data_IF_444458782479
#
_entry.id   IF_444458782479
#
_cell.length_a   1.000
_cell.length_b   1.000
_cell.length_c   1.000
_cell.angle_alpha   90.00
_cell.angle_beta   90.00
_cell.angle_gamma   90.00
#
_symmetry.space_group_name_H-M   'P 1'
#
loop_
_entity.id
_entity.type
_entity.pdbx_description
1 polymer ?
#
# COMPACT_ATOMS: atom_id res chain seq x y z
N UNK A 1 29.99 -8.79 21.50
CA UNK A 1 31.67 -8.42 20.59
C UNK A 1 31.11 -7.16 19.69
N UNK A 2 31.84 -5.56 20.39
CA UNK A 2 31.65 -4.75 19.96
C UNK A 2 32.96 -4.61 18.90
N UNK A 3 32.76 -5.11 17.67
CA UNK A 3 32.96 -4.44 16.31
C UNK A 3 33.60 -3.09 16.09
N UNK A 4 34.68 -2.36 17.38
CA UNK A 4 35.36 -1.26 17.11
C UNK A 4 35.91 -1.34 15.24
N UNK A 5 35.46 -0.48 14.80
CA UNK A 5 35.54 -0.08 13.24
C UNK A 5 36.46 0.59 13.30
N UNK A 6 37.80 0.06 12.31
CA UNK A 6 39.43 1.06 12.35
C UNK A 6 38.91 1.85 11.14
N UNK A 7 39.66 3.03 11.18
CA UNK A 7 39.31 3.92 9.60
C UNK A 7 40.34 2.96 8.99
N UNK A 8 39.41 3.58 7.72
CA UNK A 8 40.12 2.73 6.43
C UNK A 8 41.72 3.32 6.47
N UNK A 9 42.69 2.22 6.45
CA UNK A 9 43.89 2.27 6.25
C UNK A 9 44.73 1.08 5.28
N UNK A 10 45.79 1.10 5.12
CA UNK A 10 47.16 0.63 4.45
C UNK A 10 47.08 -1.00 5.16
N UNK A 11 46.69 -1.61 4.17
CA UNK A 11 47.81 -3.16 4.75
C UNK A 11 49.25 -2.53 4.99
N UNK A 12 49.90 -2.07 4.17
CA UNK A 12 51.27 -2.08 3.65
C UNK A 12 50.93 -0.58 3.04
N UNK A 13 51.81 0.46 3.76
CA UNK A 13 52.03 2.18 3.45
C UNK A 13 52.75 1.98 2.72
N UNK A 14 53.67 1.62 2.42
CA UNK A 14 54.83 1.23 1.26
C UNK A 14 54.66 1.38 0.14
N UNK A 15 53.77 -0.04 0.05
CA UNK A 15 53.26 -0.60 -1.30
C UNK A 15 52.80 0.66 -2.41
N UNK A 16 53.52 0.19 -4.02
CA UNK A 16 54.31 1.50 -4.94
C UNK A 16 52.57 1.77 -5.63
N UNK A 17 51.17 1.03 -5.52
CA UNK A 17 50.36 1.60 -6.17
C UNK A 17 49.73 2.77 -4.96
N UNK A 18 49.67 2.39 -3.23
CA UNK A 18 49.48 3.48 -2.59
C UNK A 18 49.96 4.86 -2.50
N UNK A 19 51.76 4.67 -2.94
CA UNK A 19 52.62 5.72 -3.10
C UNK A 19 52.05 6.49 -4.64
N UNK A 20 51.76 5.53 -6.01
CA UNK A 20 50.97 6.26 -6.65
C UNK A 20 49.79 7.08 -6.81
N UNK A 21 48.91 6.53 -5.74
CA UNK A 21 47.82 6.80 -5.64
C UNK A 21 47.94 7.99 -4.59
N UNK A 22 48.96 8.50 -4.08
CA UNK A 22 49.10 9.34 -2.94
C UNK A 22 49.44 10.76 -4.49
N UNK A 23 50.53 10.29 -5.08
CA UNK A 23 50.84 11.10 -6.10
C UNK A 23 50.45 11.64 -7.00
N UNK A 24 49.54 10.95 -7.43
CA UNK A 24 48.29 11.47 -8.36
C UNK A 24 47.38 12.44 -7.97
N UNK A 25 46.62 11.86 -6.48
CA UNK A 25 45.82 12.85 -5.83
C UNK A 25 46.38 14.23 -4.98
N UNK A 26 47.04 14.30 -4.65
CA UNK A 26 48.19 15.10 -3.70
C UNK A 26 49.34 15.35 -3.99
N UNK A 27 49.93 14.92 -5.26
CA UNK A 27 51.27 15.40 -5.48
C UNK A 27 52.08 16.63 -5.26
N UNK A 28 50.83 17.31 -5.69
CA UNK A 28 51.14 18.93 -5.67
C UNK A 28 51.28 19.56 -4.05
N UNK A 29 50.46 18.90 -3.30
CA UNK A 29 50.16 19.54 -1.72
C UNK A 29 52.09 18.79 -1.35
N UNK A 30 52.28 17.87 -1.87
CA UNK A 30 53.58 17.51 -0.85
C UNK A 30 55.02 17.84 -1.82
N UNK A 31 54.93 18.30 -2.95
CA UNK A 31 55.75 18.96 -3.70
C UNK A 31 55.76 20.43 -2.96
N UNK A 32 54.56 21.37 -2.38
CA UNK A 32 54.62 22.26 -1.31
C UNK A 32 55.41 22.50 -0.37
N UNK A 33 55.33 20.77 0.44
CA UNK A 33 55.99 20.54 1.65
C UNK A 33 57.26 20.21 1.77
N UNK A 34 57.94 20.11 0.46
CA UNK A 34 59.30 19.06 0.56
C UNK A 34 60.18 20.37 0.88
N UNK A 35 60.17 21.16 1.40
CA UNK A 35 61.49 21.99 1.95
C UNK A 35 60.65 23.12 3.52
N UNK A 36 59.54 21.84 3.84
CA UNK A 36 58.96 22.09 4.98
C UNK A 36 59.34 21.44 6.39
N UNK A 37 59.78 21.48 7.70
CA UNK A 37 59.49 20.98 8.47
C UNK A 37 58.11 19.91 9.03
N UNK A 38 57.24 19.99 8.09
CA UNK A 38 56.05 19.62 8.00
C UNK A 38 55.77 18.39 7.05
N UNK A 39 55.62 16.93 7.41
CA UNK A 39 55.39 16.04 6.71
C UNK A 39 53.78 15.30 6.41
N UNK A 40 53.13 15.86 5.87
CA UNK A 40 52.07 15.77 5.74
C UNK A 40 51.45 14.35 5.08
N UNK A 41 52.46 13.49 4.54
CA UNK A 41 52.73 12.07 3.96
C UNK A 41 51.58 11.36 5.11
N UNK A 42 51.77 11.04 6.08
CA UNK A 42 51.37 10.21 6.87
C UNK A 42 49.07 10.55 7.14
N UNK A 43 48.88 11.83 7.09
CA UNK A 43 47.85 12.40 6.81
C UNK A 43 46.76 12.16 5.59
N UNK A 44 47.51 12.52 4.64
CA UNK A 44 47.49 11.85 3.13
C UNK A 44 46.95 10.94 2.86
N UNK A 45 48.12 9.99 3.47
CA UNK A 45 47.60 8.28 2.97
C UNK A 45 46.41 8.05 3.73
N UNK A 46 46.15 8.37 4.71
CA UNK A 46 44.64 7.99 5.49
C UNK A 46 43.46 8.91 4.66
N UNK A 47 43.13 10.12 4.43
CA UNK A 47 42.65 10.89 3.23
C UNK A 47 42.96 10.11 2.04
N UNK A 48 43.44 9.48 1.42
CA UNK A 48 43.33 8.61 0.45
C UNK A 48 42.79 7.48 0.32
N UNK A 49 42.97 6.63 1.71
CA UNK A 49 42.09 5.39 2.34
C UNK A 49 41.10 5.90 2.43
N UNK A 50 40.24 6.84 2.94
CA UNK A 50 38.70 7.18 3.10
C UNK A 50 38.14 7.31 2.13
N UNK A 51 39.19 7.91 0.73
CA UNK A 51 38.48 8.57 -0.98
C UNK A 51 38.13 7.25 -1.35
N UNK A 52 39.19 6.10 -1.23
CA UNK A 52 38.93 4.95 -1.60
C UNK A 52 37.96 3.86 -1.45
N UNK A 53 37.97 3.78 -0.03
CA UNK A 53 36.89 2.85 1.21
C UNK A 53 35.35 3.63 0.49
N UNK A 54 35.22 4.62 0.19
CA UNK A 54 34.08 5.46 -0.20
C UNK A 54 34.26 5.61 -1.54
N UNK A 55 34.44 5.15 -2.47
CA UNK A 55 34.40 5.39 -4.35
C UNK A 55 33.37 4.78 -4.48
N UNK A 56 32.78 3.73 -4.14
CA UNK A 56 31.54 3.43 -4.80
C UNK A 56 30.16 4.42 -4.37
N UNK A 57 30.72 4.63 -3.20
CA UNK A 57 29.25 6.05 -2.88
C UNK A 57 29.62 7.27 -3.50
N UNK A 58 30.36 7.61 -3.90
CA UNK A 58 30.98 8.68 -4.78
C UNK A 58 30.71 8.49 -6.05
N UNK A 59 30.94 7.27 -6.55
CA UNK A 59 30.47 7.20 -7.88
C UNK A 59 28.98 7.53 -7.87
N UNK A 60 28.34 6.90 -6.91
CA UNK A 60 26.87 6.16 -7.45
C UNK A 60 26.60 8.41 -6.61
N UNK A 61 26.78 9.37 -6.29
CA UNK A 61 26.03 10.52 -5.76
C UNK A 61 27.04 11.55 -7.39
N UNK A 62 27.93 11.00 -7.78
CA UNK A 62 28.16 11.59 -9.52
C UNK A 62 27.25 11.72 -10.66
N UNK A 63 26.30 10.38 -10.25
CA UNK A 63 25.60 9.82 -10.94
C UNK A 63 24.04 10.42 -11.11
N UNK A 64 23.54 10.91 -9.70
CA UNK A 64 22.89 11.45 -9.32
C UNK A 64 22.95 13.17 -9.53
N UNK A 65 23.93 13.66 -9.66
CA UNK A 65 24.47 15.47 -9.85
C UNK A 65 25.67 15.17 -11.13
N UNK A 66 25.11 15.23 -12.05
CA UNK A 66 26.14 15.67 -13.44
C UNK A 66 26.43 16.74 -13.17
N UNK A 67 27.76 16.76 -12.60
CA UNK A 67 28.86 18.22 -12.34
C UNK A 67 29.27 18.82 -11.10
N UNK A 68 28.99 17.60 -10.25
CA UNK A 68 29.78 17.54 -9.15
C UNK A 68 31.33 17.58 -8.90
N UNK A 69 32.06 18.66 -8.37
CA UNK A 69 33.38 18.29 -8.29
C UNK A 69 33.92 16.67 -7.88
N UNK A 70 33.59 16.03 -7.47
CA UNK A 70 34.02 14.49 -7.19
C UNK A 70 34.68 14.42 -8.58
N UNK A 71 34.48 14.51 -9.93
CA UNK A 71 34.74 14.32 -10.88
C UNK A 71 36.14 14.75 -11.26
N UNK A 72 36.85 15.67 -10.57
CA UNK A 72 37.88 16.05 -10.42
C UNK A 72 38.56 15.59 -9.90
N UNK A 73 38.42 14.29 -9.04
CA UNK A 73 39.13 13.73 -8.08
C UNK A 73 40.02 12.28 -8.69
N UNK A 74 41.72 12.83 -9.08
CA UNK A 74 42.08 12.02 -9.73
C UNK A 74 42.17 10.46 -9.60
N UNK A 75 42.52 9.85 -8.79
CA UNK A 75 42.23 8.69 -8.34
C UNK A 75 41.14 7.86 -8.41
N UNK A 76 39.77 8.65 -8.78
CA UNK A 76 38.49 7.91 -9.38
C UNK A 76 38.47 7.68 -10.72
N UNK A 77 39.36 8.39 -11.45
CA UNK A 77 39.57 8.54 -13.25
C UNK A 77 40.51 7.02 -13.56
N UNK A 78 41.27 6.43 -12.37
CA UNK A 78 42.44 5.62 -12.90
C UNK A 78 41.38 3.82 -12.08
N UNK A 79 40.60 3.50 -12.81
CA UNK A 79 39.87 2.35 -12.26
C UNK A 79 41.15 1.33 -11.94
N UNK A 80 42.05 1.08 -12.91
CA UNK A 80 43.20 -0.26 -12.37
C UNK A 80 43.72 0.32 -11.32
N UNK A 81 44.65 1.67 -11.08
CA UNK A 81 44.67 1.74 -9.95
C UNK A 81 43.87 1.96 -8.44
N UNK A 82 42.64 2.54 -8.88
CA UNK A 82 41.49 2.23 -7.90
C UNK A 82 41.34 0.91 -7.40
N UNK A 83 41.17 -0.24 -8.53
CA UNK A 83 40.98 -1.76 -7.91
C UNK A 83 42.70 -2.51 -7.10
N UNK A 84 43.64 -1.69 -7.52
CA UNK A 84 44.50 -2.21 -6.93
C UNK A 84 44.80 -1.48 -5.15
N UNK A 85 44.44 -0.47 -5.08
CA UNK A 85 44.19 0.04 -3.78
C UNK A 85 43.23 -0.16 -3.26
N UNK A 86 42.00 -0.59 -3.63
CA UNK A 86 40.89 -1.44 -2.90
C UNK A 86 41.82 -2.87 -2.14
N UNK A 87 42.25 -3.47 -2.73
CA UNK A 87 43.38 -4.77 -2.60
C UNK A 87 43.82 -4.72 -0.94
N UNK A 88 44.99 -3.69 -1.27
CA UNK A 88 45.55 -3.15 -0.46
C UNK A 88 44.87 -2.17 1.08
N UNK A 89 43.61 -1.85 1.02
CA UNK A 89 42.50 -1.11 1.77
C UNK A 89 42.02 -2.39 3.34
N UNK A 90 42.25 -2.20 4.87
CA UNK A 90 41.45 -2.88 5.23
C UNK A 90 41.27 -2.21 6.48
N UNK A 91 40.43 -2.51 7.25
CA UNK A 91 39.45 -1.91 8.91
C UNK A 91 40.31 -2.94 9.68
N UNK A 92 41.00 -4.12 9.59
CA UNK A 92 41.80 -4.55 10.60
C UNK A 92 42.99 -4.08 11.05
N UNK A 93 42.52 -4.58 12.45
CA UNK A 93 44.41 -4.16 13.20
C UNK A 93 45.43 -4.40 12.42
N UNK A 94 46.24 -3.12 12.55
CA UNK A 94 47.42 -3.61 11.87
C UNK A 94 48.70 -3.27 12.73
N UNK A 95 50.10 -3.46 12.75
CA UNK A 95 51.19 -2.77 13.49
C UNK A 95 50.69 -1.45 13.37
N UNK A 96 50.51 -0.69 12.60
CA UNK A 96 50.68 1.02 12.19
C UNK A 96 49.20 1.17 13.01
N UNK A 97 48.03 0.74 12.57
CA UNK A 97 47.04 0.67 13.86
C UNK A 97 46.29 0.09 14.39
N UNK A 98 46.96 -0.07 15.52
CA UNK A 98 46.65 -1.28 16.39
C UNK A 98 45.31 -1.58 17.54
N UNK A 99 45.27 -0.31 17.47
CA UNK A 99 43.78 -0.01 18.11
C UNK A 99 43.09 0.97 17.77
N UNK A 100 41.54 0.63 17.87
CA UNK A 100 40.64 1.74 17.51
C UNK A 100 40.14 2.81 18.82
N UNK A 101 40.46 3.98 18.62
CA UNK A 101 40.72 5.11 19.46
C UNK A 101 39.42 5.90 20.32
N UNK A 102 38.12 5.37 19.41
CA UNK A 102 36.92 5.69 19.72
C UNK A 102 35.90 4.94 18.98
N UNK A 103 35.24 5.19 20.36
CA UNK A 103 33.67 4.57 20.03
C UNK A 103 32.69 5.90 19.49
N UNK A 104 32.22 5.79 18.10
CA UNK A 104 31.48 7.00 17.83
C UNK A 104 30.45 6.78 19.24
N UNK A 105 29.91 8.44 19.48
CA UNK A 105 28.58 8.11 21.04
C UNK A 105 27.38 7.65 19.89
N UNK A 106 27.13 6.41 20.72
CA UNK A 106 25.84 5.80 20.43
C UNK A 106 26.15 4.93 19.11
N UNK A 107 27.24 4.20 18.32
CA UNK A 107 27.02 3.17 17.73
C UNK A 107 26.56 1.97 17.60
N UNK A 108 26.25 1.57 19.19
CA UNK A 108 25.59 0.35 19.53
C UNK A 108 23.60 0.66 19.42
N UNK A 109 23.47 1.71 19.40
CA UNK A 109 22.26 2.61 19.35
C UNK A 109 21.47 2.49 17.62
N UNK A 110 22.54 3.22 16.83
CA UNK A 110 22.76 3.10 15.23
C UNK A 110 22.57 1.52 15.12
N UNK A 111 23.29 0.75 15.03
CA UNK A 111 23.27 -0.67 14.80
C UNK A 111 21.90 -1.24 15.28
N UNK A 112 21.30 -1.06 16.46
CA UNK A 112 20.20 -2.04 17.31
C UNK A 112 18.93 -0.98 16.26
N UNK A 113 19.08 0.36 16.08
CA UNK A 113 18.20 0.76 14.98
C UNK A 113 18.32 0.18 13.61
N UNK A 114 19.41 0.24 13.14
CA UNK A 114 19.28 -0.42 11.65
C UNK A 114 18.97 -2.51 11.81
N UNK A 115 19.28 -2.29 12.76
CA UNK A 115 18.39 -4.05 12.84
C UNK A 115 17.26 -4.05 13.18
N UNK A 116 16.41 -2.91 13.64
CA UNK A 116 15.13 -2.83 14.21
C UNK A 116 14.48 -2.58 12.43
N UNK A 117 14.85 -1.76 12.05
CA UNK A 117 14.88 -1.22 10.64
C UNK A 117 14.71 -2.53 9.59
N UNK A 118 15.58 -3.29 9.47
CA UNK A 118 15.94 -4.08 8.70
C UNK A 118 15.05 -5.41 8.67
N UNK A 119 14.21 -5.79 10.19
CA UNK A 119 13.83 -6.28 10.87
C UNK A 119 12.09 -5.84 10.20
N UNK A 120 11.91 -4.81 10.29
CA UNK A 120 10.81 -4.06 9.94
C UNK A 120 10.42 -3.94 8.23
N UNK A 121 11.12 -3.86 7.63
CA UNK A 121 10.89 -4.12 6.08
C UNK A 121 11.28 -5.31 5.85
N UNK A 122 11.58 -6.34 6.63
CA UNK A 122 11.42 -8.11 5.89
C UNK A 122 9.69 -8.03 6.51
N UNK A 123 9.62 -7.69 7.75
CA UNK A 123 8.08 -7.92 7.94
C UNK A 123 6.89 -6.89 7.15
N UNK A 124 7.49 -5.53 6.39
CA UNK A 124 6.19 -5.42 5.67
C UNK A 124 6.50 -6.09 4.14
N UNK A 125 7.25 -6.89 3.98
CA UNK A 125 7.35 -7.68 2.50
C UNK A 125 6.84 -8.65 2.95
N UNK A 126 7.06 -9.31 4.13
CA UNK A 126 5.92 -10.58 4.24
C UNK A 126 4.54 -10.58 4.38
N UNK A 127 4.42 -8.75 5.17
CA UNK A 127 2.71 -8.83 4.96
C UNK A 127 2.75 -8.61 3.86
N UNK A 128 2.79 -8.17 3.02
CA UNK A 128 2.64 -7.37 1.71
C UNK A 128 2.26 -8.80 0.53
N UNK A 129 3.13 -9.85 0.72
CA UNK A 129 3.11 -11.35 0.54
C UNK A 129 1.87 -11.81 1.03
N UNK A 130 1.66 -11.56 2.61
CA UNK A 130 0.84 -11.83 3.08
C UNK A 130 -0.52 -11.66 2.48
N UNK A 131 -0.77 -10.39 2.20
CA UNK A 131 -1.84 -9.58 1.66
C UNK A 131 -2.32 -10.50 0.16
N UNK A 132 -1.18 -10.59 -0.46
CA UNK A 132 -1.48 -10.94 -1.56
C UNK A 132 -2.15 -12.30 -2.30
N UNK A 133 -1.58 -13.63 -0.83
CA UNK A 133 -2.06 -15.11 -0.45
C UNK A 133 -3.37 -14.98 0.02
N UNK A 134 -3.89 -13.64 0.76
CA UNK A 134 -5.13 -14.23 1.26
C UNK A 134 -6.01 -13.75 0.66
N UNK A 135 -5.81 -12.80 -0.43
CA UNK A 135 -6.19 -12.17 -1.62
C UNK A 135 -6.82 -13.69 -2.66
N UNK A 136 -5.90 -14.18 -3.16
CA UNK A 136 -5.92 -15.78 -4.24
C UNK A 136 -6.96 -16.51 -2.97
N UNK A 137 -6.35 -16.93 -1.34
CA UNK A 137 -7.05 -17.64 -1.02
C UNK A 137 -8.01 -17.92 -0.74
N UNK A 138 -8.71 -16.48 -0.52
CA UNK A 138 -10.39 -16.37 -0.64
C UNK A 138 -11.14 -16.13 -1.82
N UNK A 139 -10.43 -15.76 -2.69
CA UNK A 139 -11.33 -16.39 -4.53
C UNK A 139 -11.17 -17.57 -4.11
N UNK A 140 -10.34 -18.03 -4.55
CA UNK A 140 -10.48 -19.85 -4.38
C UNK A 140 -11.19 -20.74 -3.74
N UNK A 141 -11.12 -19.75 -2.25
CA UNK A 141 -12.69 -20.20 -1.27
C UNK A 141 -13.63 -19.89 -1.93
N UNK A 142 -14.29 -19.11 -2.10
CA UNK A 142 -15.38 -18.43 -2.98
C UNK A 142 -16.05 -18.94 -4.05
N UNK A 143 -14.42 -19.39 -5.17
CA UNK A 143 -14.91 -19.93 -6.14
C UNK A 143 -15.37 -21.37 -6.00
N UNK A 144 -14.69 -22.11 -5.05
CA UNK A 144 -14.93 -23.76 -4.77
C UNK A 144 -16.00 -23.84 -4.29
N UNK A 145 -16.53 -22.84 -3.52
CA UNK A 145 -18.27 -22.79 -2.58
C UNK A 145 -19.48 -22.34 -3.61
N UNK A 146 -18.91 -21.17 -4.27
CA UNK A 146 -19.83 -20.61 -5.72
C UNK A 146 -20.40 -22.24 -6.37
N UNK A 147 -19.43 -23.09 -6.61
CA UNK A 147 -18.94 -24.11 -7.60
C UNK A 147 -19.91 -25.49 -6.58
N UNK A 148 -19.30 -25.48 -5.36
CA UNK A 148 -20.41 -26.38 -4.44
C UNK A 148 -22.00 -25.98 -4.62
N UNK A 149 -22.17 -24.93 -4.26
CA UNK A 149 -23.37 -24.67 -3.97
C UNK A 149 -24.30 -24.61 -5.51
N UNK A 150 -23.48 -25.00 -6.75
CA UNK A 150 -24.38 -25.32 -7.93
C UNK A 150 -24.49 -23.85 -8.53
N UNK A 151 -23.53 -22.94 -7.85
CA UNK A 151 -23.53 -21.05 -8.55
C UNK A 151 -22.45 -21.22 -9.48
N UNK A 152 -23.38 -20.36 -10.69
CA UNK A 152 -22.32 -19.88 -11.39
C UNK A 152 -21.33 -18.31 -11.47
N UNK A 153 -20.02 -18.09 -11.71
CA UNK A 153 -19.42 -16.99 -11.83
C UNK A 153 -19.08 -16.84 -13.08
N UNK A 154 -18.55 -15.26 -12.89
CA UNK A 154 -17.58 -15.23 -14.41
C UNK A 154 -16.32 -15.81 -14.73
N UNK A 155 -15.56 -16.33 -13.53
CA UNK A 155 -14.47 -17.55 -14.16
C UNK A 155 -15.06 -18.53 -14.04
N UNK A 156 -15.86 -19.47 -13.46
CA UNK A 156 -16.47 -20.53 -13.67
C UNK A 156 -16.75 -20.50 -15.37
N UNK A 157 -18.26 -19.47 -15.46
CA UNK A 157 -18.42 -19.06 -16.89
C UNK A 157 -17.52 -19.04 -17.94
N UNK A 158 -16.49 -18.32 -17.82
CA UNK A 158 -15.10 -17.76 -18.65
C UNK A 158 -14.74 -19.85 -18.92
N UNK A 159 -14.41 -20.59 -17.74
CA UNK A 159 -13.61 -21.35 -17.69
C UNK A 159 -14.58 -22.83 -18.59
N UNK A 160 -15.86 -22.85 -18.73
CA UNK A 160 -16.81 -23.66 -18.60
C UNK A 160 -17.01 -23.37 -20.56
N UNK A 161 -16.91 -22.33 -20.90
CA UNK A 161 -16.88 -21.48 -22.09
C UNK A 161 -15.55 -22.15 -23.20
N UNK A 162 -14.71 -21.39 -22.46
CA UNK A 162 -13.31 -22.03 -23.08
C UNK A 162 -13.32 -23.64 -23.33
N UNK A 163 -13.54 -24.62 -22.43
CA UNK A 163 -13.60 -25.77 -22.56
C UNK A 163 -14.75 -26.52 -23.77
N UNK A 164 -15.96 -26.07 -23.40
CA UNK A 164 -17.05 -25.74 -25.02
C UNK A 164 -16.26 -25.28 -25.89
N UNK A 165 -15.38 -24.32 -25.95
CA UNK A 165 -14.75 -23.83 -27.42
C UNK A 165 -13.84 -24.95 -27.81
N UNK A 166 -12.71 -25.49 -26.82
CA UNK A 166 -12.21 -26.81 -27.02
C UNK A 166 -12.71 -27.12 -27.74
N UNK A 167 -13.50 -28.62 -27.04
CA UNK A 167 -14.27 -29.67 -27.89
C UNK A 167 -14.97 -29.36 -28.58
N UNK A 168 -16.05 -28.26 -29.31
CA UNK A 168 -16.69 -28.07 -30.74
C UNK A 168 -15.55 -28.07 -31.74
N UNK A 169 -14.47 -26.98 -31.42
CA UNK A 169 -13.31 -27.16 -32.08
C UNK A 169 -12.09 -28.22 -32.60
N UNK A 170 -12.63 -29.29 -31.75
CA UNK A 170 -12.00 -30.68 -31.81
C UNK A 170 -12.77 -31.79 -32.77
N UNK A 171 -14.19 -31.41 -32.41
CA UNK A 171 -15.82 -32.21 -33.08
C UNK A 171 -15.64 -31.40 -34.78
N UNK A 172 -15.34 -30.63 -35.03
CA UNK A 172 -15.62 -29.71 -36.30
C UNK A 172 -14.38 -30.18 -37.14
N UNK A 173 -13.00 -30.69 -36.16
CA UNK A 173 -11.81 -30.83 -36.56
C UNK A 173 -12.15 -32.73 -37.42
N UNK A 174 -12.72 -33.46 -36.15
CA UNK A 174 -12.89 -34.54 -36.51
C UNK A 174 -14.38 -35.11 -37.74
N UNK A 175 -15.03 -34.41 -37.84
CA UNK A 175 -16.30 -34.38 -39.29
C UNK A 175 -16.89 -34.83 -38.79
N UNK A 176 -17.33 -34.64 -37.59
CA UNK A 176 -18.63 -35.28 -37.17
C UNK A 176 -20.11 -34.75 -36.59
N UNK A 177 -20.22 -34.38 -37.73
CA UNK A 177 -21.92 -33.54 -37.85
C UNK A 177 -22.70 -34.53 -38.03
N UNK A 178 -23.24 -35.48 -36.90
CA UNK A 178 -24.66 -35.76 -37.02
C UNK A 178 -25.66 -34.90 -36.16
N UNK A 179 -26.25 -34.34 -36.74
CA UNK A 179 -27.30 -34.04 -35.78
C UNK A 179 -28.65 -34.86 -35.31
N UNK A 180 -28.02 -34.74 -34.65
CA UNK A 180 -28.71 -35.47 -33.20
C UNK A 180 -29.83 -34.43 -32.55
N UNK A 181 -31.39 -34.49 -32.61
CA UNK A 181 -32.07 -33.13 -32.07
C UNK A 181 -31.71 -33.50 -30.53
N UNK A 182 -31.37 -33.01 -29.61
CA UNK A 182 -30.95 -33.01 -28.45
C UNK A 182 -32.69 -32.74 -27.93
N UNK A 183 -33.28 -33.87 -27.47
CA UNK A 183 -34.55 -33.11 -26.67
C UNK A 183 -34.10 -32.80 -25.11
N UNK A 184 -34.05 -31.68 -25.11
CA UNK A 184 -33.79 -31.62 -23.69
C UNK A 184 -35.11 -31.47 -22.83
N UNK A 185 -34.97 -32.43 -21.76
CA UNK A 185 -36.17 -32.11 -20.65
C UNK A 185 -35.71 -31.10 -20.09
N UNK A 186 -36.08 -29.65 -20.01
CA UNK A 186 -36.18 -29.23 -18.90
C UNK A 186 -36.51 -29.71 -17.63
N UNK A 187 -35.26 -30.27 -16.74
CA UNK A 187 -35.47 -29.97 -15.39
C UNK A 187 -35.38 -28.63 -14.66
N UNK A 188 -36.29 -28.38 -13.87
CA UNK A 188 -37.01 -27.47 -13.27
C UNK A 188 -35.22 -26.48 -12.79
N UNK A 189 -34.56 -25.81 -13.34
CA UNK A 189 -33.62 -24.73 -13.10
C UNK A 189 -34.47 -23.51 -11.55
N UNK A 190 -34.28 -23.72 -10.63
CA UNK A 190 -34.57 -22.35 -9.97
C UNK A 190 -34.27 -20.87 -10.62
N UNK A 191 -35.13 -20.53 -11.53
CA UNK A 191 -35.07 -19.10 -11.75
C UNK A 191 -34.10 -18.38 -10.67
N UNK A 192 -32.54 -17.75 -10.78
CA UNK A 192 -32.42 -16.95 -9.88
C UNK A 192 -32.78 -15.78 -10.07
N UNK A 193 -34.00 -14.61 -9.73
CA UNK A 193 -34.13 -13.71 -10.45
C UNK A 193 -33.48 -12.76 -9.92
N UNK A 194 -32.91 -12.36 -11.20
CA UNK A 194 -31.64 -11.19 -11.04
C UNK A 194 -32.16 -9.89 -11.08
N UNK A 195 -33.67 -9.63 -11.28
CA UNK A 195 -34.31 -8.39 -11.44
C UNK A 195 -34.08 -7.25 -9.90
N UNK A 196 -33.58 -6.36 -10.05
CA UNK A 196 -33.48 -5.43 -8.71
C UNK A 196 -34.63 -4.43 -8.85
N UNK A 197 -35.22 -5.25 -7.18
CA UNK A 197 -36.42 -4.68 -7.11
C UNK A 197 -36.34 -3.45 -5.86
N UNK A 198 -37.17 -2.29 -5.97
CA UNK A 198 -37.47 -1.02 -5.41
C UNK A 198 -38.15 -1.71 -4.33
N UNK A 199 -37.88 -1.77 -2.99
CA UNK A 199 -38.87 -2.16 -1.98
C UNK A 199 -40.08 -1.26 -1.30
N UNK A 200 -41.36 -1.84 -1.52
CA UNK A 200 -42.51 -1.17 -1.37
C UNK A 200 -42.69 -0.64 -0.12
N UNK A 201 -43.19 0.06 0.67
CA UNK A 201 -43.66 0.51 2.20
C UNK A 201 -43.61 -0.56 2.82
N UNK A 202 -44.26 -1.64 2.82
CA UNK A 202 -44.79 -3.07 3.49
C UNK A 202 -43.60 -4.20 3.49
N UNK A 203 -42.65 -4.04 2.65
CA UNK A 203 -41.70 -5.00 2.04
C UNK A 203 -41.34 -5.81 2.98
N UNK A 204 -40.10 -5.08 3.80
CA UNK A 204 -39.73 -5.95 5.20
C UNK A 204 -40.50 -5.67 6.47
N UNK A 205 -41.48 -6.68 6.98
CA UNK A 205 -41.74 -6.89 7.93
C UNK A 205 -41.47 -8.00 8.40
N UNK A 206 -40.95 -7.73 10.03
CA UNK A 206 -40.57 -8.45 10.89
C UNK A 206 -40.55 -8.09 12.36
N UNK A 207 -40.07 -9.23 13.19
CA UNK A 207 -40.34 -8.81 14.63
C UNK A 207 -39.34 -8.08 15.23
N UNK A 208 -39.93 -7.22 16.01
CA UNK A 208 -38.66 -6.66 16.69
C UNK A 208 -38.08 -6.96 17.77
N UNK A 209 -37.00 -6.93 18.62
CA UNK A 209 -36.81 -7.28 19.70
C UNK A 209 -37.37 -7.52 21.07
N UNK A 210 -38.22 -7.04 21.04
CA UNK A 210 -39.73 -7.31 21.79
C UNK A 210 -40.79 -8.18 21.43
N UNK A 211 -40.68 -8.88 20.09
CA UNK A 211 -41.13 -9.97 19.31
C UNK A 211 -42.61 -9.45 18.89
N UNK A 212 -42.76 -7.87 18.57
CA UNK A 212 -43.79 -7.37 17.56
C UNK A 212 -43.74 -7.46 16.56
N UNK A 213 -44.60 -7.56 16.00
CA UNK A 213 -44.24 -7.43 14.24
C UNK A 213 -44.38 -5.53 13.96
N UNK A 214 -43.46 -5.24 13.25
CA UNK A 214 -42.75 -3.94 12.78
C UNK A 214 -42.37 -4.24 11.16
N UNK A 215 -43.11 -3.13 10.47
CA UNK A 215 -42.85 -2.58 8.99
C UNK A 215 -41.26 -1.93 9.31
N UNK A 216 -40.17 -2.53 8.52
CA UNK A 216 -38.23 -1.98 8.75
C UNK A 216 -38.34 -1.25 7.28
N UNK A 217 -36.81 -0.22 7.44
CA UNK A 217 -37.00 0.03 5.85
C UNK A 217 -35.79 -0.57 5.13
N UNK A 218 -35.66 -1.75 5.56
CA UNK A 218 -34.40 -2.61 5.53
C UNK A 218 -34.91 -3.88 5.63
N UNK A 219 -33.99 -5.17 4.85
CA UNK A 219 -33.98 -6.37 5.19
C UNK A 219 -33.67 -6.76 6.19
N UNK A 220 -33.83 -7.93 7.42
CA UNK A 220 -33.86 -8.21 7.89
C UNK A 220 -32.15 -8.64 7.84
N UNK A 221 -31.38 -9.41 7.11
CA UNK A 221 -29.77 -9.32 6.71
C UNK A 221 -29.15 -8.26 6.53
N UNK A 222 -29.62 -6.89 6.69
CA UNK A 222 -28.98 -5.53 6.34
C UNK A 222 -28.03 -5.66 7.26
N UNK A 223 -27.14 -4.83 6.83
CA UNK A 223 -25.72 -5.11 7.74
C UNK A 223 -24.83 -3.30 7.07
N UNK A 224 -24.57 -2.69 7.59
CA UNK A 224 -23.56 -1.20 7.04
C UNK A 224 -22.42 -2.08 6.74
N UNK A 225 -21.91 -1.61 5.83
CA UNK A 225 -20.71 -2.31 4.96
C UNK A 225 -19.82 -1.62 6.30
N UNK A 226 -18.61 -2.75 6.41
CA UNK A 226 -17.78 -2.45 7.35
C UNK A 226 -16.11 -2.12 6.54
N UNK A 227 -15.41 -1.24 7.11
CA UNK A 227 -13.95 -0.63 6.96
C UNK A 227 -14.48 -0.28 5.07
N UNK A 228 -15.41 0.90 4.80
CA UNK A 228 -15.86 1.33 3.65
C UNK A 228 -15.07 2.50 3.73
N UNK A 229 -14.27 3.26 2.40
CA UNK A 229 -13.92 5.02 2.53
C UNK A 229 -14.82 5.78 2.39
N UNK A 230 -14.41 6.72 2.58
CA UNK A 230 -15.14 7.57 2.65
C UNK A 230 -16.00 8.54 1.75
N UNK A 231 -15.33 8.17 0.09
CA UNK A 231 -16.27 8.51 -1.17
C UNK A 231 -17.77 7.55 -1.44
N UNK A 232 -17.11 5.92 -1.27
CA UNK A 232 -18.42 5.14 -0.89
C UNK A 232 -19.25 5.09 -0.02
N UNK A 233 -18.86 5.31 1.39
CA UNK A 233 -19.47 5.87 1.87
C UNK A 233 -20.57 7.30 1.54
N UNK A 234 -19.89 8.31 0.88
CA UNK A 234 -20.97 9.32 0.17
C UNK A 234 -21.67 9.14 -1.06
N UNK A 235 -20.80 7.66 -1.71
CA UNK A 235 -21.96 7.62 -2.64
C UNK A 235 -23.35 6.98 -2.01
N UNK A 236 -23.36 5.99 -0.97
CA UNK A 236 -24.60 5.44 -0.01
C UNK A 236 -24.76 6.24 0.58
N UNK A 237 -24.74 7.41 1.02
CA UNK A 237 -25.42 8.34 1.92
C UNK A 237 -26.60 9.02 0.81
N UNK A 238 -25.92 9.13 -0.66
CA UNK A 238 -26.69 9.65 -1.63
C UNK A 238 -27.69 8.80 -2.77
N UNK A 239 -27.01 7.67 -2.76
CA UNK A 239 -27.58 6.81 -4.17
C UNK A 239 -28.25 5.91 -3.24
N UNK A 240 -27.83 4.85 -1.99
CA UNK A 240 -28.11 3.96 -1.63
C UNK A 240 -27.53 3.05 -1.90
N UNK A 241 -28.11 1.93 -1.70
CA UNK A 241 -26.89 0.27 -1.43
C UNK A 241 -27.75 -0.81 -2.23
N UNK A 242 -27.75 -1.46 -2.94
CA UNK A 242 -28.21 -3.18 -3.55
C UNK A 242 -28.06 -3.74 -2.31
N UNK A 243 -28.97 -4.39 -1.73
CA UNK A 243 -28.75 -6.01 -0.58
C UNK A 243 -29.64 -7.22 -1.04
N UNK A 244 -28.95 -8.13 -1.30
CA UNK A 244 -29.42 -9.66 -1.71
C UNK A 244 -30.02 -10.19 -0.35
N UNK A 245 -31.43 -10.01 -0.33
CA UNK A 245 -32.21 -11.07 0.52
C UNK A 245 -32.63 -11.84 0.19
N UNK A 246 -32.44 -13.54 0.02
CA UNK A 246 -32.67 -14.55 -0.10
C UNK A 246 -32.36 -14.51 -1.99
N UNK A 247 -33.22 -15.04 -2.52
CA UNK A 247 -33.17 -14.79 -4.16
C UNK A 247 -33.57 -13.75 -4.58
N UNK A 248 -33.82 -12.64 -4.16
CA UNK A 248 -34.30 -10.91 -4.16
C UNK A 248 -32.89 -9.96 -4.09
N UNK A 249 -32.82 -9.01 -4.84
CA UNK A 249 -32.18 -7.83 -4.76
C UNK A 249 -32.78 -6.78 -4.64
N UNK A 250 -32.52 -6.04 -3.66
CA UNK A 250 -33.06 -5.29 -3.04
C UNK A 250 -32.52 -3.72 -3.29
N UNK A 251 -33.17 -2.87 -3.94
CA UNK A 251 -32.57 -0.92 -4.10
C UNK A 251 -33.05 -0.76 -2.72
N UNK A 252 -32.27 -0.35 -2.00
CA UNK A 252 -32.12 0.54 -0.71
C UNK A 252 -32.01 1.86 -0.65
N UNK A 253 -32.74 2.72 0.04
CA UNK A 253 -32.84 3.96 -0.21
C UNK A 253 -31.76 4.70 0.34
N UNK A 254 -31.18 6.02 -0.28
CA UNK A 254 -30.06 6.73 0.33
C UNK A 254 -30.28 6.85 1.48
N UNK A 255 -28.78 6.95 2.31
CA UNK A 255 -28.91 6.66 3.76
C UNK A 255 -29.30 8.28 4.70
N UNK A 256 -29.39 9.44 3.45
CA UNK A 256 -29.71 10.08 4.49
C UNK A 256 -31.07 10.76 4.70
N UNK A 257 -31.82 9.44 4.12
CA UNK A 257 -33.57 9.06 4.35
C UNK A 257 -34.01 7.96 5.35
N UNK A 258 -32.96 7.64 6.49
CA UNK A 258 -33.01 6.85 7.23
C UNK A 258 -33.02 7.41 8.72
N UNK A 259 -33.74 7.15 9.62
CA UNK A 259 -33.86 7.30 10.77
C UNK A 259 -33.26 6.44 12.25
N UNK A 260 -32.97 6.82 12.95
CA UNK A 260 -32.62 5.46 13.69
C UNK A 260 -33.84 4.77 14.28
N UNK A 261 -34.87 4.78 14.22
CA UNK A 261 -35.84 3.78 14.30
C UNK A 261 -36.36 2.67 13.49
N UNK A 262 -35.76 3.09 12.25
CA UNK A 262 -35.86 2.27 10.93
C UNK A 262 -34.67 0.91 11.11
N UNK A 263 -33.94 0.68 12.12
CA UNK A 263 -33.11 -0.27 12.27
C UNK A 263 -33.41 -0.89 13.64
N UNK A 264 -33.42 -2.33 13.46
CA UNK A 264 -34.00 -3.48 14.32
C UNK A 264 -33.22 -3.29 15.58
N UNK A 265 -31.99 -3.93 14.96
CA UNK A 265 -30.84 -4.04 16.10
C UNK A 265 -29.74 -2.56 17.20
N UNK A 266 -30.01 -2.65 17.94
CA UNK A 266 -28.92 -1.38 18.69
C UNK A 266 -27.94 -1.11 18.28
N UNK A 267 -27.53 -2.58 17.53
CA UNK A 267 -25.81 -2.47 16.98
C UNK A 267 -26.17 -1.28 15.55
N UNK A 268 -27.11 -1.72 14.81
CA UNK A 268 -27.47 -1.24 13.68
C UNK A 268 -27.60 0.31 13.66
N UNK A 269 -28.81 0.10 15.36
CA UNK A 269 -29.32 2.06 15.03
C UNK A 269 -27.94 2.82 15.72
N UNK A 270 -26.83 1.97 16.14
CA UNK A 270 -25.16 2.73 16.96
C UNK A 270 -24.45 2.96 15.96
N UNK A 271 -24.37 2.48 14.91
CA UNK A 271 -23.65 2.43 13.45
C UNK A 271 -24.10 3.49 12.65
N UNK A 272 -25.47 3.75 12.32
CA UNK A 272 -25.97 4.31 11.63
C UNK A 272 -25.93 5.87 12.58
N UNK A 273 -26.24 5.91 13.64
CA UNK A 273 -26.38 7.46 14.82
C UNK A 273 -24.95 8.06 15.08
N UNK A 274 -24.06 7.13 15.43
CA UNK A 274 -22.45 7.64 15.75
C UNK A 274 -21.43 7.19 14.69
N UNK A 275 -21.44 6.38 13.38
CA UNK A 275 -20.55 6.48 12.64
C UNK A 275 -21.01 6.97 11.66
N UNK A 276 -22.20 6.85 10.86
CA UNK A 276 -22.73 7.00 9.23
C UNK A 276 -22.76 8.82 9.74
N UNK A 277 -24.15 9.07 10.36
CA UNK A 277 -24.88 9.95 10.24
C UNK A 277 -24.23 11.92 10.95
N UNK A 278 -22.97 11.18 11.59
CA UNK A 278 -22.31 12.46 12.05
C UNK A 278 -21.66 12.85 11.05
N UNK A 279 -20.82 11.93 10.02
CA UNK A 279 -20.03 12.31 9.76
C UNK A 279 -20.73 12.85 8.07
N UNK A 280 -21.22 12.20 7.38
CA UNK A 280 -22.37 12.28 6.09
C UNK A 280 -23.05 13.68 6.25
N UNK A 281 -23.58 14.25 7.36
CA UNK A 281 -25.15 15.10 7.78
C UNK A 281 -23.82 16.53 7.89
N UNK A 282 -22.81 16.33 8.28
CA UNK A 282 -21.62 17.45 8.30
C UNK A 282 -21.47 17.76 6.87
N UNK A 283 -20.98 16.51 5.79
CA UNK A 283 -20.38 16.40 4.44
C UNK A 283 -21.69 17.58 4.06
N UNK A 284 -22.57 17.08 4.10
CA UNK A 284 -24.53 17.42 3.21
C UNK A 284 -24.93 19.26 4.10
N UNK A 285 -23.98 19.39 4.63
CA UNK A 285 -24.21 21.48 5.61
C UNK A 285 -23.29 21.92 5.06
N UNK A 286 -22.54 21.50 4.50
CA UNK A 286 -21.39 21.74 3.70
C UNK A 286 -21.57 23.41 2.55
N UNK A 287 -21.58 24.37 2.30
CA UNK A 287 -21.81 25.92 1.69
C UNK A 287 -21.04 25.23 0.54
N UNK A 288 -22.32 25.27 -0.38
CA UNK A 288 -22.33 24.92 -2.17
C UNK A 288 -22.77 24.06 -2.41
N UNK A 289 -22.74 22.87 -1.70
CA UNK A 289 -23.01 21.27 -1.83
C UNK A 289 -24.34 21.82 -2.12
N UNK A 290 -24.73 21.41 -3.43
CA UNK A 290 -26.05 21.30 -4.13
C UNK A 290 -26.13 20.27 -4.73
N UNK A 291 -27.52 19.35 -3.56
CA UNK A 291 -27.73 17.84 -3.94
C UNK A 291 -29.38 18.46 -4.32
N UNK A 292 -29.77 16.96 -5.79
CA UNK A 292 -30.63 16.88 -6.58
C UNK A 292 -31.40 16.35 -5.56
N UNK A 293 -32.85 16.46 -5.48
CA UNK A 293 -33.66 16.01 -4.77
C UNK A 293 -34.01 14.41 -5.26
N UNK A 294 -34.31 14.30 -6.17
CA UNK A 294 -33.67 12.84 -6.69
C UNK A 294 -32.89 12.61 -7.14
N UNK A 295 -32.85 10.93 -6.80
CA UNK A 295 -31.97 10.18 -6.87
C UNK A 295 -31.00 10.12 -7.97
N UNK A 296 -32.16 9.77 -9.06
CA UNK A 296 -32.01 9.49 -10.62
C UNK A 296 -31.42 10.87 -11.35
N UNK A 297 -31.15 12.07 -11.06
CA UNK A 297 -30.84 13.24 -11.59
C UNK A 297 -29.72 13.74 -10.78
N UNK A 298 -28.62 12.37 -9.63
CA UNK A 298 -27.49 12.35 -9.50
C UNK A 298 -26.42 11.99 -10.14
N UNK A 299 -26.22 12.37 -11.26
CA UNK A 299 -24.49 12.42 -11.91
C UNK A 299 -23.73 12.16 -11.64
N UNK A 300 -22.38 11.22 -11.64
CA UNK A 300 -21.50 11.03 -11.21
C UNK A 300 -20.33 12.31 -11.17
N UNK A 301 -20.86 13.63 -11.83
CA UNK A 301 -19.79 14.63 -11.79
C UNK A 301 -20.88 15.79 -10.57
N UNK A 302 -21.67 15.38 -10.40
CA UNK A 302 -22.56 16.14 -9.10
C UNK A 302 -21.61 15.10 -7.56
N UNK A 303 -21.60 13.56 -7.89
CA UNK A 303 -21.22 13.28 -6.83
C UNK A 303 -19.18 13.62 -6.90
N UNK A 304 -18.48 13.73 -7.86
CA UNK A 304 -16.99 14.35 -7.92
C UNK A 304 -17.23 15.72 -6.97
N UNK A 305 -18.10 16.22 -7.42
CA UNK A 305 -17.87 17.80 -7.20
C UNK A 305 -18.37 17.92 -5.47
N UNK A 306 -19.54 17.69 -5.50
CA UNK A 306 -20.47 17.50 -3.86
C UNK A 306 -19.02 16.86 -3.49
N UNK A 307 -18.84 15.85 -3.48
CA UNK A 307 -17.35 15.08 -2.22
C UNK A 307 -16.16 15.95 -2.02
N UNK A 308 -16.21 16.85 -3.12
CA UNK A 308 -15.22 17.82 -2.92
C UNK A 308 -15.13 18.98 -2.34
N UNK A 309 -16.41 19.81 -2.38
CA UNK A 309 -16.77 20.50 -1.63
C UNK A 309 -16.82 19.79 0.17
N UNK A 310 -17.65 19.24 0.17
CA UNK A 310 -18.00 18.43 1.28
C UNK A 310 -17.04 18.07 1.84
N UNK A 311 -15.89 17.15 1.84
CA UNK A 311 -14.83 16.91 2.23
C UNK A 311 -14.00 18.37 2.60
N UNK A 312 -13.91 19.22 2.04
CA UNK A 312 -13.38 20.58 1.88
C UNK A 312 -13.90 21.04 3.38
N UNK A 313 -14.90 20.78 3.36
CA UNK A 313 -15.81 21.42 4.93
C UNK A 313 -16.03 20.03 6.21
N UNK A 314 -15.62 19.14 5.81
CA UNK A 314 -15.26 18.10 6.72
C UNK A 314 -13.92 18.56 7.41
N UNK A 315 -12.83 18.90 6.17
CA UNK A 315 -11.58 19.29 6.84
C UNK A 315 -11.50 20.96 8.02
N UNK A 316 -12.21 21.29 7.77
CA UNK A 316 -11.92 22.45 8.17
C UNK A 316 -12.91 22.47 9.71
N UNK A 317 -13.79 21.83 9.23
CA UNK A 317 -14.60 21.69 10.94
C UNK A 317 -13.86 20.84 11.95
N UNK A 318 -13.05 19.50 11.06
CA UNK A 318 -12.70 18.45 11.85
C UNK A 318 -10.96 18.95 11.67
N UNK A 319 -10.54 19.93 11.64
CA UNK A 319 -8.89 19.48 11.81
C UNK A 319 -7.87 18.48 12.31
N UNK A 320 -8.46 18.15 13.57
CA UNK A 320 -7.68 17.06 14.10
C UNK A 320 -7.77 15.65 13.42
N UNK A 321 -8.29 15.49 12.86
CA UNK A 321 -8.97 13.99 12.30
C UNK A 321 -7.87 14.19 11.34
N UNK A 322 -7.40 15.10 10.52
CA UNK A 322 -6.99 15.54 9.26
C UNK A 322 -5.51 15.73 9.64
N UNK A 323 -4.90 16.21 10.88
CA UNK A 323 -2.78 16.27 11.18
C UNK A 323 -2.56 14.73 11.79
N UNK A 324 -1.71 14.64 10.81
CA UNK A 324 -0.79 13.27 11.24
C UNK A 324 -0.15 13.82 11.93
N UNK A 325 0.56 12.88 13.39
CA UNK A 325 1.62 13.26 14.05
C UNK A 325 2.87 12.71 13.48
N UNK A 326 3.83 13.70 13.08
CA UNK A 326 4.74 13.60 12.17
C UNK A 326 6.18 12.22 11.78
N UNK A 327 5.87 11.00 12.51
CA UNK A 327 6.20 9.77 13.15
C UNK A 327 5.29 8.44 12.75
N UNK A 328 4.39 8.72 12.16
CA UNK A 328 3.54 6.97 10.81
C UNK A 328 3.28 7.35 9.54
N UNK A 329 4.71 5.79 9.41
CA UNK A 329 4.73 5.46 8.28
C UNK A 329 3.12 5.32 7.19
N UNK A 330 2.97 5.79 6.48
CA UNK A 330 1.64 5.60 5.35
C UNK A 330 0.48 4.68 5.70
N UNK A 331 -0.43 5.20 5.87
CA UNK A 331 -1.94 4.52 5.43
C UNK A 331 -2.88 5.54 5.28
N UNK A 332 -2.68 6.35 4.54
CA UNK A 332 -3.36 8.05 4.22
C UNK A 332 -3.50 8.71 2.81
N UNK A 333 -2.38 7.54 1.82
CA UNK A 333 -2.49 8.41 0.77
C UNK A 333 -3.67 8.10 0.03
N UNK A 334 -4.92 6.69 0.44
CA UNK A 334 -5.46 6.13 0.22
C UNK A 334 -7.30 6.15 0.65
N UNK A 335 -7.74 7.34 0.99
CA UNK A 335 -9.04 7.94 0.78
C UNK A 335 -9.73 6.87 2.13
N UNK A 336 -9.37 6.46 3.11
CA UNK A 336 -9.75 5.69 3.85
C UNK A 336 -9.79 6.56 5.20
N UNK A 337 -10.54 6.79 5.37
CA UNK A 337 -11.21 7.60 6.68
C UNK A 337 -12.13 6.16 7.22
N UNK A 338 -11.64 5.51 7.80
CA UNK A 338 -11.67 4.29 8.63
C UNK A 338 -12.94 4.85 9.91
N UNK A 339 -14.20 4.64 9.62
CA UNK A 339 -15.22 5.02 10.49
C UNK A 339 -14.86 4.08 12.13
N UNK A 340 -14.09 4.87 12.42
CA UNK A 340 -13.65 4.50 14.25
C UNK A 340 -13.50 5.91 14.62
N UNK A 341 -14.58 6.00 14.96
CA UNK A 341 -14.58 7.22 16.42
C UNK A 341 -14.12 6.63 17.43
N UNK A 342 -12.85 6.82 17.20
CA UNK A 342 -12.37 6.33 18.67
C UNK A 342 -12.70 7.53 19.96
N UNK A 343 -13.84 7.54 20.42
CA UNK A 343 -14.09 8.13 21.79
C UNK A 343 -14.03 7.23 23.18
N UNK A 344 -13.14 6.90 23.15
CA UNK A 344 -12.26 6.70 24.47
C UNK A 344 -11.07 6.96 24.51
#
# INVERSE_FOLDING_TARGET
MIILILPPHWKDEFHPSVRRGIEITFGKVLSCHEHTDHNPLGLLAFLLASIVHHSDWLFQEMGKHPGHHFYSIPVLNDHVLLNELKEQLTLEQTDTVPAATGIPPHVSHARAISKVFNICMSNKDALDNFKADLKTAVADAVDAKVRADGGINQAIMKAQLDELLIELRSEIRAGSLNTHQLNVVAENSIAIDTTVRNPTAFQFHYKDVKGNMRFWSVPECFKFPQEINRWNGWRKWLCGTLVVDGSCTWKIKPFRYFKRRDFKTPALQNAFSCEWKPIFSTMMSAPGVEIPHRVEDITEDILKSSYTIATAHLRDNFTYIFQQPDDTVTLLEHGQIMLRSTAQ
#
